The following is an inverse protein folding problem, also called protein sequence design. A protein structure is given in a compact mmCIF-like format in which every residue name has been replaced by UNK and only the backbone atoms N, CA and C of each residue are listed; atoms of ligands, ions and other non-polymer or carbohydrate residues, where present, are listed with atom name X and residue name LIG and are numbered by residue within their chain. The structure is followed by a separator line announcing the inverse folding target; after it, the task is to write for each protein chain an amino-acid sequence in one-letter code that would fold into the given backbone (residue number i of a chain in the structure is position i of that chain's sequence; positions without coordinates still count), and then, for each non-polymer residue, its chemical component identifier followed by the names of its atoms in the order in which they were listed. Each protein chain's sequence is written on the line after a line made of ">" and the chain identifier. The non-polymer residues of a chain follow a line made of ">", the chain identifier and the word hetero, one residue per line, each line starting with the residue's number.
data_IF_943367982894
#
_entry.id   IF_943367982894
#
_cell.length_a   1.000
_cell.length_b   1.000
_cell.length_c   1.000
_cell.angle_alpha   90.00
_cell.angle_beta   90.00
_cell.angle_gamma   90.00
#
_symmetry.space_group_name_H-M   'P 1'
#
loop_
_entity.id
_entity.type
_entity.pdbx_description
1 polymer ?
#
# COMPACT_ATOMS: atom_id res chain seq x y z
N UNK A 1 -42.93 5.88 3.78
CA UNK A 1 -42.20 6.43 3.15
C UNK A 1 -41.21 7.51 3.82
N UNK A 2 -40.12 7.17 4.24
CA UNK A 2 -39.32 7.32 5.44
C UNK A 2 -38.00 8.38 4.66
N UNK A 3 -38.67 9.26 4.70
CA UNK A 3 -37.51 10.12 3.76
C UNK A 3 -36.30 9.91 4.77
N UNK A 4 -34.88 9.50 4.03
CA UNK A 4 -33.84 9.63 4.81
C UNK A 4 -33.04 11.29 4.40
N UNK A 5 -32.47 11.42 5.82
CA UNK A 5 -32.13 13.27 5.84
C UNK A 5 -30.82 13.15 4.42
N UNK A 6 -30.59 13.79 3.56
CA UNK A 6 -29.86 14.30 2.86
C UNK A 6 -28.68 15.04 3.08
N UNK A 7 -27.91 14.78 4.81
CA UNK A 7 -26.80 15.53 4.56
C UNK A 7 -26.07 14.79 4.11
N UNK A 8 -25.38 15.10 3.08
CA UNK A 8 -24.01 14.45 2.39
C UNK A 8 -22.93 15.68 2.54
N UNK A 9 -22.16 15.46 3.78
CA UNK A 9 -21.35 16.15 3.94
C UNK A 9 -20.60 15.88 2.48
N UNK A 10 -20.39 16.75 1.45
CA UNK A 10 -19.03 16.18 0.46
C UNK A 10 -17.92 16.31 0.56
N UNK A 11 -17.52 16.71 1.56
CA UNK A 11 -16.12 16.75 2.30
C UNK A 11 -15.65 15.39 2.97
N UNK A 12 -16.79 15.18 4.38
CA UNK A 12 -17.09 13.62 4.35
C UNK A 12 -16.58 12.67 3.62
N UNK A 13 -18.01 12.62 2.73
CA UNK A 13 -17.73 11.71 1.23
C UNK A 13 -16.35 11.65 0.62
N UNK A 14 -16.18 12.70 0.04
CA UNK A 14 -14.54 12.59 -0.58
C UNK A 14 -13.59 11.99 0.00
N UNK A 15 -13.51 12.43 1.27
CA UNK A 15 -12.50 11.80 2.83
C UNK A 15 -12.71 10.02 2.83
N UNK A 16 -14.10 9.63 3.26
CA UNK A 16 -14.35 8.07 3.10
C UNK A 16 -14.20 7.79 1.92
N UNK A 17 -14.15 8.06 0.82
CA UNK A 17 -13.82 7.54 -0.87
C UNK A 17 -12.58 7.32 -0.62
N UNK A 18 -11.56 8.49 -0.19
CA UNK A 18 -10.00 8.35 -0.66
C UNK A 18 -9.15 7.47 0.67
N UNK A 19 -10.06 7.31 1.53
CA UNK A 19 -9.72 6.18 3.08
C UNK A 19 -9.72 4.98 2.44
N UNK A 20 -11.47 4.75 1.54
CA UNK A 20 -11.56 3.36 1.31
C UNK A 20 -10.42 2.79 -0.10
N UNK A 21 -10.50 3.95 -0.89
CA UNK A 21 -9.78 3.40 -2.17
C UNK A 21 -8.46 2.84 -1.39
N UNK A 22 -7.39 3.77 -0.32
CA UNK A 22 -6.59 3.62 -0.01
C UNK A 22 -6.45 2.58 0.65
N UNK A 23 -7.05 2.16 1.75
CA UNK A 23 -7.25 0.48 2.54
C UNK A 23 -7.30 -0.48 1.61
N UNK A 24 -8.52 -0.11 0.49
CA UNK A 24 -8.38 -1.17 -0.75
C UNK A 24 -6.66 -1.39 -1.68
N UNK A 25 -6.34 -0.80 -1.56
CA UNK A 25 -4.94 -0.35 -2.13
C UNK A 25 -3.69 -0.85 -1.27
N UNK A 26 -4.40 -0.93 -0.22
CA UNK A 26 -3.28 -1.58 0.83
C UNK A 26 -3.72 -3.08 0.97
N UNK A 27 -4.93 -3.58 1.08
CA UNK A 27 -5.45 -4.61 1.21
C UNK A 27 -4.81 -5.35 -0.21
N UNK A 28 -4.73 -5.56 -1.64
CA UNK A 28 -4.38 -5.72 -2.41
C UNK A 28 -2.54 -5.91 -2.73
N UNK A 29 -2.10 -5.16 -1.58
CA UNK A 29 -0.11 -5.64 -1.66
C UNK A 29 -0.31 -5.95 -0.34
N UNK A 30 -0.79 -6.33 0.29
CA UNK A 30 -0.32 -6.93 2.22
C UNK A 30 -1.17 -8.22 2.02
N UNK A 31 -1.14 -9.10 1.08
CA UNK A 31 -1.92 -10.44 0.77
C UNK A 31 -1.20 -11.41 1.85
N UNK A 32 0.12 -11.29 1.88
CA UNK A 32 1.12 -12.12 2.93
C UNK A 32 0.64 -11.74 4.41
N UNK A 33 0.24 -12.75 5.18
CA UNK A 33 0.39 -12.59 7.01
C UNK A 33 1.20 -12.39 7.56
N UNK A 34 2.27 -12.40 7.09
CA UNK A 34 3.55 -12.25 7.81
C UNK A 34 3.46 -10.47 7.50
N UNK A 35 3.80 -10.32 5.88
CA UNK A 35 4.18 -8.83 5.42
C UNK A 35 3.23 -8.16 6.22
N UNK A 36 1.34 -8.10 5.97
CA UNK A 36 0.38 -7.92 7.24
C UNK A 36 0.48 -7.20 8.63
N UNK A 37 0.74 -8.54 9.39
CA UNK A 37 1.03 -8.40 10.72
C UNK A 37 2.47 -7.49 11.02
N UNK A 38 3.73 -7.51 10.32
CA UNK A 38 4.37 -6.38 11.03
C UNK A 38 4.20 -4.86 10.18
N UNK A 39 3.26 -5.24 9.62
CA UNK A 39 2.73 -3.64 8.80
C UNK A 39 1.73 -2.84 10.00
N UNK A 40 0.86 -3.88 10.86
CA UNK A 40 0.05 -3.36 12.06
C UNK A 40 1.16 -3.11 13.38
N UNK A 41 2.54 -3.51 13.19
CA UNK A 41 3.38 -3.34 14.21
C UNK A 41 4.29 -1.75 14.06
N UNK A 42 4.88 -2.00 12.53
CA UNK A 42 5.84 -0.78 11.94
C UNK A 42 5.42 0.25 11.80
N UNK A 43 3.75 0.63 10.96
CA UNK A 43 3.14 1.36 10.57
C UNK A 43 3.07 2.34 12.11
N UNK A 44 2.29 2.17 12.75
CA UNK A 44 2.16 2.53 14.55
C UNK A 44 3.45 2.66 15.65
N UNK A 45 4.68 2.21 14.81
CA UNK A 45 5.56 2.45 15.57
C UNK A 45 6.21 3.45 15.15
N UNK A 46 6.17 3.49 13.53
CA UNK A 46 6.97 4.58 12.75
C UNK A 46 6.42 5.84 12.52
N UNK A 47 4.92 6.01 12.26
CA UNK A 47 3.95 6.94 12.66
C UNK A 47 3.51 7.62 13.63
N UNK A 48 3.34 6.93 14.75
CA UNK A 48 2.60 7.40 15.91
C UNK A 48 3.51 7.18 16.79
N UNK A 49 4.27 6.32 17.59
CA UNK A 49 5.53 6.17 18.05
C UNK A 49 6.68 7.38 18.45
N UNK A 50 7.29 6.88 17.14
CA UNK A 50 8.14 7.74 16.56
C UNK A 50 7.68 10.08 17.19
N UNK A 51 6.42 10.16 16.31
CA UNK A 51 6.65 11.78 16.25
C UNK A 51 6.37 11.67 18.08
N UNK A 52 5.68 11.07 19.02
CA UNK A 52 5.40 10.74 20.65
C UNK A 52 6.84 10.94 20.89
N UNK A 53 7.31 9.92 21.15
CA UNK A 53 8.60 9.89 21.29
C UNK A 53 10.10 11.59 21.30
N UNK A 54 9.89 12.19 20.04
CA UNK A 54 10.35 13.67 19.65
C UNK A 54 10.00 14.13 21.19
N UNK A 55 8.58 14.63 21.66
CA UNK A 55 8.24 15.50 22.67
C UNK A 55 8.81 15.02 24.19
N UNK A 56 9.09 13.23 24.31
CA UNK A 56 9.04 13.09 25.79
C UNK A 56 10.61 12.38 25.86
N UNK A 57 11.41 11.68 25.14
CA UNK A 57 12.34 11.47 25.12
C UNK A 57 13.59 12.36 24.14
N UNK A 58 14.99 11.71 24.29
CA UNK A 58 16.04 12.36 23.66
C UNK A 58 15.85 12.15 22.00
N UNK A 59 15.84 12.92 20.95
CA UNK A 59 15.54 13.00 19.55
C UNK A 59 15.83 11.39 19.53
N UNK A 60 17.03 10.87 19.54
CA UNK A 60 17.64 9.46 18.89
C UNK A 60 16.79 8.18 19.22
N UNK A 61 15.41 8.67 20.13
CA UNK A 61 14.88 7.26 20.46
C UNK A 61 13.49 7.99 19.25
N UNK A 62 13.31 8.49 19.36
CA UNK A 62 12.07 9.04 17.95
C UNK A 62 12.43 8.07 16.53
N UNK A 63 14.34 8.75 16.02
CA UNK A 63 15.00 8.20 15.45
C UNK A 63 15.15 6.92 14.47
N UNK A 64 15.65 5.73 15.83
CA UNK A 64 15.86 4.38 16.19
C UNK A 64 14.35 4.11 16.00
N UNK A 65 12.87 4.61 16.79
CA UNK A 65 11.93 4.21 16.51
C UNK A 65 11.09 4.30 15.09
N UNK A 66 11.54 5.28 14.55
CA UNK A 66 10.79 5.63 13.00
C UNK A 66 11.83 4.09 11.75
N UNK A 67 13.31 4.47 12.67
CA UNK A 67 14.21 3.64 11.00
C UNK A 67 13.50 1.66 11.71
N UNK A 68 13.65 1.32 12.99
CA UNK A 68 13.06 0.24 13.24
C UNK A 68 11.38 -0.21 12.71
N UNK A 69 10.64 1.00 12.78
CA UNK A 69 9.28 0.46 12.34
C UNK A 69 9.32 0.24 10.62
N UNK A 70 9.74 1.57 10.19
CA UNK A 70 10.35 1.29 8.40
C UNK A 70 11.44 0.00 8.05
N UNK A 71 11.81 -0.78 9.24
CA UNK A 71 12.55 -1.68 8.93
C UNK A 71 11.78 -2.78 8.96
N UNK A 72 10.92 -2.95 9.28
CA UNK A 72 9.91 -3.72 9.58
C UNK A 72 8.76 -3.83 8.44
N UNK A 73 8.72 -2.42 7.65
CA UNK A 73 7.48 -2.45 7.04
C UNK A 73 8.53 -2.98 5.72
N UNK A 74 9.53 -2.48 5.58
CA UNK A 74 10.74 -3.16 4.16
C UNK A 74 10.77 -4.35 4.24
N UNK A 75 11.49 -4.87 5.32
CA UNK A 75 10.99 -6.82 5.87
C UNK A 75 9.82 -7.60 5.21
N UNK A 76 8.31 -7.01 5.10
CA UNK A 76 7.82 -7.32 5.02
C UNK A 76 7.35 -7.37 3.53
N UNK A 77 8.00 -6.21 2.45
CA UNK A 77 7.52 -6.28 1.19
C UNK A 77 8.75 -7.02 0.78
N UNK A 78 9.89 -6.93 1.31
CA UNK A 78 11.06 -8.08 1.08
C UNK A 78 10.08 -9.55 0.64
N UNK A 79 9.30 -10.42 1.54
CA UNK A 79 8.74 -11.15 1.93
C UNK A 79 7.60 -11.79 0.75
N UNK A 80 7.25 -10.40 0.92
CA UNK A 80 5.96 -10.51 -0.09
C UNK A 80 6.49 -10.58 -1.73
N UNK A 81 7.16 -10.01 -1.68
CA UNK A 81 8.34 -9.68 -3.00
C UNK A 81 7.20 -8.53 -4.04
N UNK A 82 7.05 -7.14 -3.09
CA UNK A 82 6.59 -6.15 -4.03
C UNK A 82 7.48 -5.34 -3.33
N UNK A 83 7.22 -3.84 -4.11
CA UNK A 83 8.18 -2.57 -4.03
C UNK A 83 7.11 -2.19 -2.59
N UNK A 84 8.02 -1.40 -1.81
CA UNK A 84 7.27 -0.58 -0.87
C UNK A 84 6.94 1.04 -1.53
N UNK A 85 5.79 0.88 -1.05
CA UNK A 85 4.89 2.30 -1.41
C UNK A 85 5.46 3.80 -2.01
N UNK A 86 6.74 4.19 -1.15
CA UNK A 86 7.63 5.17 -1.78
C UNK A 86 8.38 5.06 -2.48
N UNK A 87 9.09 3.60 -2.84
CA UNK A 87 9.85 3.40 -3.98
C UNK A 87 9.20 3.37 -4.95
N UNK A 88 7.93 2.99 -5.41
CA UNK A 88 7.31 3.18 -6.49
C UNK A 88 7.11 4.05 -7.16
N UNK A 89 6.77 5.88 -6.66
CA UNK A 89 6.42 6.92 -7.28
C UNK A 89 7.89 7.56 -8.08
N UNK A 90 9.06 7.18 -6.95
CA UNK A 90 10.63 6.99 -6.98
C UNK A 90 11.20 6.41 -8.17
N UNK A 91 10.96 5.06 -8.70
CA UNK A 91 11.18 4.11 -9.30
C UNK A 91 10.83 4.67 -10.62
N UNK A 92 9.30 4.97 -10.81
CA UNK A 92 8.81 5.46 -11.91
C UNK A 92 9.45 6.94 -12.55
N UNK A 93 9.71 7.82 -11.49
CA UNK A 93 10.17 8.86 -12.35
C UNK A 93 11.43 8.62 -12.54
N UNK A 94 12.27 7.75 -12.43
CA UNK A 94 13.61 6.88 -12.33
C UNK A 94 13.17 6.10 -14.12
N UNK A 95 12.24 6.00 -14.76
CA UNK A 95 12.06 4.78 -15.66
C UNK A 95 12.25 3.49 -15.01
N UNK A 96 12.67 3.26 -13.83
CA UNK A 96 12.95 1.86 -13.46
C UNK A 96 11.94 0.64 -12.80
N UNK A 97 12.39 -0.90 -12.90
CA UNK A 97 11.11 -1.73 -12.95
C UNK A 97 10.67 -1.87 -11.45
N UNK A 98 9.53 -1.60 -11.60
CA UNK A 98 7.94 -1.48 -10.61
C UNK A 98 7.45 -2.78 -10.12
N UNK A 99 7.49 -3.41 -9.30
CA UNK A 99 6.54 -4.57 -8.66
C UNK A 99 5.94 -4.04 -7.72
N UNK A 100 4.53 -3.30 -8.37
CA UNK A 100 3.63 -3.31 -7.00
C UNK A 100 2.77 -4.46 -6.49
N UNK A 101 2.32 -5.02 -7.05
CA UNK A 101 1.93 -6.40 -6.66
C UNK A 101 3.12 -7.59 -7.04
N UNK A 102 3.06 -8.32 -6.20
CA UNK A 102 3.72 -9.75 -6.02
C UNK A 102 3.43 -10.81 -7.28
N UNK A 103 4.28 -11.54 -7.89
CA UNK A 103 4.09 -11.66 -9.02
C UNK A 103 3.03 -13.28 -8.52
N UNK A 104 3.37 -13.46 -7.47
CA UNK A 104 2.50 -14.70 -7.03
C UNK A 104 1.05 -14.98 -7.00
N UNK A 105 1.00 -13.06 -6.78
CA UNK A 105 -0.57 -12.86 -7.40
C UNK A 105 -0.82 -11.80 -8.23
N UNK A 106 -0.37 -12.37 -9.50
CA UNK A 106 -0.40 -11.63 -10.38
C UNK A 106 -1.49 -12.51 -10.98
N UNK A 107 -2.75 -12.58 -11.98
CA UNK A 107 -3.17 -13.55 -12.78
C UNK A 107 -2.09 -14.25 -13.88
N UNK A 108 -2.83 -15.22 -14.13
CA UNK A 108 -2.21 -15.89 -15.72
C UNK A 108 -2.59 -14.87 -16.25
N UNK A 109 -1.62 -14.20 -17.58
CA UNK A 109 -2.01 -13.76 -18.57
C UNK A 109 -2.95 -14.42 -19.61
N UNK A 110 -3.97 -14.47 -19.53
CA UNK A 110 -4.56 -15.31 -20.42
C UNK A 110 -3.58 -15.36 -21.38
N UNK A 111 -3.97 -16.64 -22.26
CA UNK A 111 -3.40 -17.22 -23.64
C UNK A 111 -4.17 -16.37 -24.92
N UNK A 112 -2.63 -15.70 -25.20
CA UNK A 112 -3.19 -14.76 -26.46
C UNK A 112 -3.86 -15.22 -27.42
N UNK A 113 -5.11 -14.63 -27.63
CA UNK A 113 -6.44 -14.92 -28.62
C UNK A 113 -5.81 -16.22 -29.48
N UNK A 114 -5.73 -16.74 -30.31
CA UNK A 114 -5.43 -17.56 -31.36
C UNK A 114 -5.55 -16.52 -32.91
N UNK A 115 -5.19 -16.13 -33.56
CA UNK A 115 -5.58 -15.07 -34.53
C UNK A 115 -6.64 -15.02 -34.87
N UNK A 116 -7.50 -14.12 -34.67
CA UNK A 116 -8.57 -14.01 -36.11
C UNK A 116 -7.91 -14.07 -37.34
N UNK A 117 -7.44 -15.54 -37.79
CA UNK A 117 -7.07 -15.92 -38.64
C UNK A 117 -7.36 -14.71 -39.95
N UNK A 118 -6.89 -13.87 -40.83
CA UNK A 118 -7.28 -13.54 -41.82
C UNK A 118 -7.92 -14.27 -42.65
N UNK A 119 -9.06 -14.50 -42.96
CA UNK A 119 -9.95 -15.31 -43.89
C UNK A 119 -9.39 -14.69 -45.21
N UNK A 120 -8.79 -15.65 -46.40
CA UNK A 120 -8.28 -15.52 -47.12
C UNK A 120 -9.76 -14.71 -48.42
N UNK A 121 -9.50 -13.30 -48.93
CA UNK A 121 -10.46 -12.78 -49.81
C UNK A 121 -11.82 -13.07 -50.05
#
# INVERSE_FOLDING_TARGET
>A
MTDRPRYSFPIARRLLSFAGRARQNWLTRHRNNFNFAIHMVGIPLALLVAPILLFVLPWWWALAAFILGYLLQWIGHQVEGNDVGEFIPVKRMMGLPVTALAPRYALPVPPASPGVGTLPD
#
